data_IF_294317632422
#
_entry.id   IF_294317632422
#
_cell.length_a   1.000
_cell.length_b   1.000
_cell.length_c   1.000
_cell.angle_alpha   90.00
_cell.angle_beta   90.00
_cell.angle_gamma   90.00
#
_symmetry.space_group_name_H-M   'P 1'
#
loop_
_entity.id
_entity.type
_entity.pdbx_description
1 polymer ?
#
# COMPACT_ATOMS: atom_id res chain seq x y z
N UNK A 1 -0.18 -2.83 -7.44
CA UNK A 1 1.46 -3.15 -7.04
C UNK A 1 2.06 -2.42 -7.33
N UNK A 2 3.12 -2.31 -6.49
CA UNK A 2 4.03 -1.09 -6.54
C UNK A 2 5.67 -2.19 -6.81
N UNK A 3 6.49 -1.55 -7.08
CA UNK A 3 8.10 -1.65 -7.29
C UNK A 3 9.37 -1.14 -5.67
N UNK A 4 9.96 -1.56 -5.35
CA UNK A 4 10.55 -1.08 -4.33
C UNK A 4 11.87 -1.04 -4.91
N UNK A 5 12.96 0.42 -4.24
CA UNK A 5 14.03 0.51 -5.11
C UNK A 5 14.92 -0.44 -4.99
N UNK A 6 14.78 -1.82 -3.66
CA UNK A 6 15.88 -2.59 -3.49
C UNK A 6 15.20 -3.39 -4.36
N UNK A 7 14.41 -3.54 -5.31
CA UNK A 7 13.79 -4.64 -6.59
C UNK A 7 13.15 -5.58 -5.88
N UNK A 8 12.45 -5.16 -4.55
CA UNK A 8 11.09 -6.13 -4.16
C UNK A 8 10.03 -5.44 -4.69
N UNK A 9 8.58 -6.61 -4.41
CA UNK A 9 7.67 -5.71 -4.81
C UNK A 9 6.28 -5.98 -4.32
N UNK A 10 5.80 -5.26 -3.37
CA UNK A 10 4.59 -5.43 -2.51
C UNK A 10 3.17 -5.11 -3.44
N UNK A 11 2.44 -5.97 -3.40
CA UNK A 11 1.58 -6.33 -4.04
C UNK A 11 0.09 -6.39 -2.80
N UNK A 12 -0.79 -5.83 -3.26
CA UNK A 12 -2.16 -5.64 -2.33
C UNK A 12 -2.91 -6.73 -2.92
N UNK A 13 -3.48 -8.03 -2.04
CA UNK A 13 -4.75 -9.56 -2.32
C UNK A 13 -5.66 -8.72 -1.69
N UNK A 14 -7.24 -8.24 -2.46
CA UNK A 14 -7.85 -7.83 -2.20
C UNK A 14 -8.58 -9.00 -1.27
N UNK A 15 -8.68 -10.67 -2.33
CA UNK A 15 -9.17 -11.79 -1.71
C UNK A 15 -9.03 -11.89 -0.27
N UNK A 16 -7.82 -11.86 0.05
CA UNK A 16 -7.36 -12.16 2.20
C UNK A 16 -6.98 -10.69 2.77
N UNK A 17 -7.39 -9.78 2.21
CA UNK A 17 -6.68 -8.22 3.19
C UNK A 17 -5.51 -8.30 3.67
N UNK A 18 -4.83 -8.77 2.74
CA UNK A 18 -3.33 -8.55 2.86
C UNK A 18 -2.60 -7.52 1.62
N UNK A 19 -1.24 -7.17 2.38
CA UNK A 19 -0.34 -6.70 1.41
C UNK A 19 0.58 -7.49 1.45
N UNK A 20 1.34 -8.24 0.58
CA UNK A 20 2.08 -9.42 0.39
C UNK A 20 3.61 -8.35 -0.29
N UNK A 21 4.57 -8.88 0.15
CA UNK A 21 6.07 -8.25 0.15
C UNK A 21 6.41 -9.82 -1.08
N UNK A 22 6.89 -9.55 -2.40
CA UNK A 22 7.22 -10.39 -3.09
C UNK A 22 9.13 -9.94 -3.43
N UNK A 23 9.99 -11.36 -3.73
CA UNK A 23 10.80 -11.32 -3.83
C UNK A 23 10.74 -11.35 -5.37
N UNK A 24 12.75 -10.60 -5.51
CA UNK A 24 13.05 -10.43 -7.26
C UNK A 24 12.64 -11.75 -8.14
N UNK A 25 12.36 -12.74 -7.57
CA UNK A 25 11.43 -14.03 -8.32
C UNK A 25 10.17 -14.53 -8.08
N UNK A 26 9.42 -13.14 -7.68
CA UNK A 26 7.88 -13.06 -7.18
C UNK A 26 7.16 -14.09 -6.48
N UNK A 27 8.36 -15.13 -4.94
CA UNK A 27 7.74 -15.54 -4.39
C UNK A 27 7.49 -14.36 -3.13
N UNK A 28 6.67 -15.21 -2.67
CA UNK A 28 5.99 -14.14 -1.12
C UNK A 28 7.28 -14.32 0.10
N UNK A 29 7.88 -13.29 0.23
CA UNK A 29 8.75 -13.31 0.85
C UNK A 29 8.17 -12.94 2.20
N UNK A 30 7.17 -11.64 2.82
CA UNK A 30 6.46 -11.54 3.66
C UNK A 30 5.06 -10.81 3.43
N UNK A 31 4.25 -11.18 4.16
CA UNK A 31 2.98 -10.65 4.03
C UNK A 31 2.28 -9.77 5.57
N UNK A 32 1.50 -8.66 5.76
CA UNK A 32 1.05 -7.72 6.49
C UNK A 32 -0.71 -8.14 6.38
N UNK A 33 -1.73 -8.31 7.49
CA UNK A 33 -2.86 -8.05 7.26
C UNK A 33 -3.44 -6.40 7.01
N UNK A 34 -4.02 -5.76 6.34
CA UNK A 34 -4.58 -4.32 6.21
C UNK A 34 -6.42 -4.86 6.84
N UNK A 35 -6.89 -3.63 7.50
CA UNK A 35 -7.98 -3.79 8.49
C UNK A 35 -9.56 -3.74 7.45
N UNK A 36 -8.74 -3.78 5.98
CA UNK A 36 -9.63 -4.04 4.79
C UNK A 36 -9.41 -4.29 3.46
N UNK A 37 -10.85 -4.65 3.00
CA UNK A 37 -10.47 -5.04 1.00
C UNK A 37 -9.49 -3.68 0.77
N UNK A 38 -8.24 -4.13 0.86
CA UNK A 38 -7.16 -3.06 0.09
C UNK A 38 -7.60 -2.40 -1.79
N UNK A 39 -7.83 -1.81 -1.94
CA UNK A 39 -8.01 -1.02 -3.16
C UNK A 39 -6.36 -0.63 -4.49
N UNK A 40 -5.80 0.27 -3.74
CA UNK A 40 -4.70 0.59 -4.31
C UNK A 40 -3.34 0.39 -3.50
N UNK A 41 -1.90 0.76 -4.05
CA UNK A 41 -1.39 0.68 -3.25
C UNK A 41 0.30 1.70 -4.11
N UNK A 42 0.73 2.39 -3.42
CA UNK A 42 1.61 3.50 -3.84
C UNK A 42 2.79 3.22 -2.73
N UNK A 43 3.97 3.27 -3.46
CA UNK A 43 5.81 3.71 -3.00
C UNK A 43 5.44 5.74 -2.48
N UNK A 44 5.40 5.62 -1.36
CA UNK A 44 5.77 6.82 -0.24
C UNK A 44 7.15 7.85 -0.13
N UNK A 45 8.42 6.61 0.08
CA UNK A 45 9.38 5.94 0.53
C UNK A 45 10.55 5.20 -0.05
N UNK A 46 11.62 5.11 0.45
CA UNK A 46 12.60 4.25 -0.28
C UNK A 46 12.35 2.84 0.61
N UNK A 47 11.76 3.40 1.68
CA UNK A 47 11.20 1.94 2.71
C UNK A 47 9.69 2.14 3.19
N UNK A 48 8.72 2.53 2.28
CA UNK A 48 7.45 2.91 2.63
C UNK A 48 6.63 2.65 1.75
N UNK A 49 5.05 2.06 1.59
CA UNK A 49 4.35 2.20 1.02
C UNK A 49 2.82 2.93 1.48
N UNK A 50 2.09 3.06 0.83
CA UNK A 50 0.64 3.46 1.43
C UNK A 50 -0.45 2.70 0.76
N UNK A 51 -1.71 2.45 1.31
CA UNK A 51 -2.51 1.10 0.87
C UNK A 51 -3.72 2.18 1.14
N UNK A 52 -4.74 2.34 -0.19
CA UNK A 52 -5.84 2.39 0.13
C UNK A 52 -6.75 1.01 0.83
N UNK A 53 -7.71 1.59 1.80
CA UNK A 53 -8.86 0.48 1.61
C UNK A 53 -10.44 1.15 2.36
N UNK A 54 -11.20 1.51 1.66
CA UNK A 54 -12.86 2.14 2.14
C UNK A 54 -11.94 3.53 2.10
N UNK A 55 -12.57 3.49 3.81
CA UNK A 55 -12.01 5.09 3.94
C UNK A 55 -11.06 5.83 4.73
N UNK A 56 -10.07 4.83 4.53
CA UNK A 56 -8.69 5.27 5.27
C UNK A 56 -7.70 4.92 3.53
N UNK A 57 -6.41 5.68 4.40
CA UNK A 57 -4.82 5.02 3.93
C UNK A 57 -4.49 4.38 5.00
N UNK A 58 -3.58 3.36 4.91
CA UNK A 58 -3.05 3.16 5.86
C UNK A 58 -1.01 2.55 5.49
N UNK A 59 -0.46 3.37 5.88
CA UNK A 59 0.81 3.19 5.70
C UNK A 59 1.74 2.03 5.93
N UNK A 60 2.54 1.54 5.56
CA UNK A 60 3.30 0.14 5.67
C UNK A 60 4.79 0.39 5.59
N UNK A 61 5.53 0.13 6.37
CA UNK A 61 6.78 -0.01 6.16
C UNK A 61 7.34 -0.83 5.76
N UNK A 62 8.31 -1.14 4.96
CA UNK A 62 8.99 -2.14 4.55
C UNK A 62 10.83 -2.21 5.30
N UNK A 63 10.91 -2.83 6.01
CA UNK A 63 11.94 -2.81 6.87
C UNK A 63 12.51 -4.26 6.72
N UNK A 64 14.45 -4.50 6.65
CA UNK A 64 14.59 -5.52 6.28
C UNK A 64 13.92 -7.10 5.78
N UNK A 65 13.04 -6.80 4.64
CA UNK A 65 12.46 -7.57 4.36
C UNK A 65 10.86 -7.75 5.10
N UNK A 66 10.74 -7.34 5.65
CA UNK A 66 9.31 -7.44 6.87
C UNK A 66 8.53 -6.16 6.58
N UNK A 67 7.11 -6.96 6.74
CA UNK A 67 6.12 -5.77 6.65
C UNK A 67 5.84 -5.24 7.88
N UNK A 68 5.84 -3.77 8.11
CA UNK A 68 5.56 -3.26 9.39
C UNK A 68 4.04 -2.63 9.34
N UNK A 69 3.47 -2.63 9.91
CA UNK A 69 1.80 -1.95 9.82
C UNK A 69 2.31 -0.11 10.31
N UNK A 70 2.09 0.63 9.79
CA UNK A 70 2.73 2.23 10.31
C UNK A 70 0.81 2.69 10.90
N UNK A 71 0.93 3.67 10.52
CA UNK A 71 0.25 5.11 10.99
C UNK A 71 -1.01 4.93 9.81
N UNK A 72 -2.50 5.21 9.97
CA UNK A 72 -4.00 5.24 9.12
C UNK A 72 -4.10 6.32 9.23
N UNK A 73 -4.44 6.84 7.86
CA UNK A 73 -4.80 8.22 7.76
C UNK A 73 -6.66 7.96 7.61
N UNK A 74 -7.58 9.28 8.22
CA UNK A 74 -8.89 8.53 7.81
C UNK A 74 -9.08 9.73 6.73
N UNK A 75 -9.75 9.39 5.58
CA UNK A 75 -10.12 10.08 4.75
C UNK A 75 -12.02 10.06 4.64
N UNK A 76 -12.64 11.18 3.84
CA UNK A 76 -13.90 11.29 3.49
C UNK A 76 -13.30 12.12 2.08
N UNK A 77 -13.79 11.27 0.76
CA UNK A 77 -14.86 9.96 0.73
C UNK A 77 -13.84 8.85 0.39
N UNK A 78 -14.45 7.65 0.25
CA UNK A 78 -14.00 6.32 -0.03
C UNK A 78 -12.64 6.48 -0.71
N UNK A 79 -12.03 6.13 -0.20
CA UNK A 79 -10.47 6.21 -1.50
C UNK A 79 -10.30 4.91 -1.94
N UNK A 80 -9.91 4.88 -3.54
CA UNK A 80 -10.09 4.13 -4.60
C UNK A 80 -8.41 3.49 -5.37
N UNK A 81 -7.88 4.68 -5.38
CA UNK A 81 -6.63 4.94 -6.15
C UNK A 81 -5.64 6.05 -5.43
N UNK A 82 -4.66 5.17 -5.68
CA UNK A 82 -3.24 6.19 -4.90
C UNK A 82 -2.18 6.69 -5.58
N UNK A 83 -1.89 7.64 -5.54
CA UNK A 83 -0.07 8.29 -6.54
C UNK A 83 0.62 8.66 -5.46
N UNK A 84 1.68 8.75 -5.64
CA UNK A 84 3.06 9.68 -4.69
C UNK A 84 4.06 10.13 -5.94
N UNK A 85 3.30 11.78 -6.13
CA UNK A 85 4.46 12.41 -7.07
C UNK A 85 5.19 13.43 -5.61
N UNK A 86 6.17 14.31 -6.07
CA UNK A 86 6.76 15.20 -5.55
C UNK A 86 6.37 15.66 -4.03
N UNK A 87 6.74 14.33 -3.07
CA UNK A 87 6.49 14.70 -1.76
C UNK A 87 4.88 14.39 -1.36
N UNK A 88 3.95 14.86 -2.33
CA UNK A 88 2.24 15.07 -2.53
C UNK A 88 1.55 13.61 -2.80
N UNK A 89 0.97 13.14 -1.92
CA UNK A 89 0.20 12.09 -2.39
C UNK A 89 -1.31 12.48 -2.69
N UNK A 90 -1.58 12.02 -3.84
CA UNK A 90 -2.82 11.83 -4.29
C UNK A 90 -3.61 11.03 -4.58
N UNK A 91 -5.04 11.03 -3.83
CA UNK A 91 -6.08 10.03 -3.68
C UNK A 91 -7.61 9.90 -4.70
N UNK A 92 -7.01 9.13 -4.97
CA UNK A 92 -8.67 9.36 -6.07
C UNK A 92 -9.93 8.84 -5.41
N UNK A 93 -11.18 8.86 -5.54
CA UNK A 93 -12.84 8.41 -4.99
C UNK A 93 -13.24 8.16 -6.17
N UNK A 94 -13.90 7.24 -5.96
CA UNK A 94 -15.49 6.67 -6.83
C UNK A 94 -16.49 8.15 -7.13
N UNK A 95 -16.49 8.94 -6.18
CA UNK A 95 -17.28 9.91 -5.42
C UNK A 95 -16.80 11.33 -5.85
N UNK A 96 -15.47 11.20 -6.32
CA UNK A 96 -15.12 12.97 -6.60
C UNK A 96 -15.65 13.06 -7.95
N UNK A 97 -16.74 14.16 -7.92
CA UNK A 97 -16.61 14.54 -9.06
C UNK A 97 -15.68 16.29 -9.22
#
# INVERSE_FOLDING_TARGET
MCSMPNGQVSVVDDTNERVKLLDQLFNVANHCDVSGTPCDICQVTSSEVAVTFGLCVQFISVINGQLMNGGKLQLQPIAVGIAHHQGSLYITSRTAL
#
